data_IF_017880782960
#
_entry.id   IF_017880782960
#
_cell.length_a   1.000
_cell.length_b   1.000
_cell.length_c   1.000
_cell.angle_alpha   90.00
_cell.angle_beta   90.00
_cell.angle_gamma   90.00
#
_symmetry.space_group_name_H-M   'P 1'
#
loop_
_entity.id
_entity.type
_entity.pdbx_description
1 polymer ?
#
# COMPACT_ATOMS: atom_id res chain seq x y z
N UNK A 1 -9.56 -14.61 8.59
CA UNK A 1 -9.00 -14.36 7.30
C UNK A 1 -8.20 -13.24 6.85
N UNK A 2 -7.08 -13.85 6.71
CA UNK A 2 -5.90 -13.10 6.31
C UNK A 2 -5.67 -11.90 5.35
N UNK A 3 -5.10 -10.51 5.82
CA UNK A 3 -5.10 -9.51 5.34
C UNK A 3 -3.81 -9.30 4.81
N UNK A 4 -3.41 -9.01 3.58
CA UNK A 4 -2.02 -9.02 3.12
C UNK A 4 -2.06 -7.65 2.58
N UNK A 5 -1.02 -6.63 2.18
CA UNK A 5 -0.84 -5.77 1.28
C UNK A 5 0.53 -5.60 1.02
N UNK A 6 1.18 -5.56 -0.44
CA UNK A 6 2.54 -4.71 -0.94
C UNK A 6 2.88 -3.34 -0.62
N UNK A 7 3.98 -3.08 -0.55
CA UNK A 7 4.87 -2.26 -0.45
C UNK A 7 6.61 -1.85 -1.20
N UNK A 8 6.15 -1.28 -2.29
CA UNK A 8 7.95 -1.60 -3.12
C UNK A 8 8.07 -2.80 -3.30
N UNK A 9 7.12 -3.49 -4.32
CA UNK A 9 6.91 -4.95 -4.21
C UNK A 9 7.33 -5.76 -2.97
N UNK A 10 7.15 -5.86 -2.00
CA UNK A 10 7.23 -6.23 -0.30
C UNK A 10 5.89 -6.80 -0.15
N UNK A 11 5.48 -8.12 0.05
CA UNK A 11 4.51 -8.63 0.74
C UNK A 11 3.89 -8.25 2.05
N UNK A 12 3.41 -7.58 2.99
CA UNK A 12 3.21 -7.65 4.76
C UNK A 12 1.94 -7.98 5.03
N UNK A 13 1.86 -9.50 5.78
CA UNK A 13 0.77 -10.00 6.71
C UNK A 13 0.28 -9.01 7.59
N UNK A 14 -0.49 -7.87 7.54
CA UNK A 14 -1.04 -7.34 8.24
C UNK A 14 -2.55 -7.97 8.84
N UNK A 15 -2.47 -9.12 9.02
CA UNK A 15 -3.50 -9.51 9.84
C UNK A 15 -3.43 -9.07 11.26
N UNK A 16 -2.83 -9.22 12.07
CA UNK A 16 -2.57 -8.28 13.69
C UNK A 16 -2.96 -6.59 13.51
N UNK A 17 -3.18 -6.02 12.15
CA UNK A 17 -4.06 -5.16 12.18
C UNK A 17 -5.44 -5.10 11.59
N UNK A 18 -5.76 -6.24 11.49
CA UNK A 18 -7.34 -6.40 10.96
C UNK A 18 -8.40 -5.29 11.13
N UNK A 19 -8.32 -4.35 12.07
CA UNK A 19 -9.16 -3.59 12.73
C UNK A 19 -8.54 -2.34 11.99
N UNK A 20 -7.84 -2.21 11.51
CA UNK A 20 -7.10 -1.10 10.50
C UNK A 20 -7.68 -1.23 8.93
N UNK A 21 -6.74 -2.79 8.48
CA UNK A 21 -6.62 -2.92 6.98
C UNK A 21 -7.93 -4.05 6.78
N UNK A 22 -8.69 -4.48 7.40
CA UNK A 22 -9.83 -5.46 6.84
C UNK A 22 -11.28 -4.54 6.91
N UNK A 23 -12.27 -5.53 6.76
CA UNK A 23 -13.38 -4.99 5.78
C UNK A 23 -13.94 -3.46 7.02
N UNK A 24 -14.14 -3.04 7.14
CA UNK A 24 -14.71 -1.11 7.51
C UNK A 24 -13.62 -0.88 8.49
N UNK A 25 -12.45 -1.09 8.12
CA UNK A 25 -11.44 -0.43 8.88
C UNK A 25 -10.53 0.79 7.68
N UNK A 26 -10.19 1.71 8.49
CA UNK A 26 -10.05 3.37 7.93
C UNK A 26 -9.14 2.86 6.55
N UNK A 27 -7.96 1.63 6.50
CA UNK A 27 -7.21 1.26 5.63
C UNK A 27 -7.25 -0.12 4.60
N UNK A 28 -8.90 -0.14 4.80
CA UNK A 28 -9.62 -1.10 3.99
C UNK A 28 -9.35 -1.24 2.33
N UNK A 29 -9.00 -0.05 2.06
CA UNK A 29 -8.54 -0.01 0.77
C UNK A 29 -7.23 -0.17 -0.25
N UNK A 30 -6.43 -0.37 0.65
CA UNK A 30 -5.14 -1.28 0.52
C UNK A 30 -5.24 -2.80 0.68
N UNK A 31 -6.08 -3.42 0.70
CA UNK A 31 -6.01 -4.66 0.97
C UNK A 31 -6.08 -5.31 0.26
N UNK A 32 -5.17 -6.23 0.25
CA UNK A 32 -5.09 -7.58 -1.33
C UNK A 32 -4.19 -6.27 -2.23
N UNK A 33 -3.52 -5.28 -2.40
CA UNK A 33 -3.21 -4.18 -3.16
C UNK A 33 -2.05 -3.84 -3.01
N UNK A 34 -1.04 -3.45 -3.87
CA UNK A 34 -0.21 -2.68 -3.74
C UNK A 34 -0.24 -1.24 -3.62
N UNK A 35 -0.16 -0.93 -1.75
CA UNK A 35 -0.55 0.12 -1.45
C UNK A 35 0.66 1.26 -1.87
N UNK A 36 2.08 1.04 -2.56
CA UNK A 36 2.68 2.08 -2.66
C UNK A 36 2.50 3.53 -3.09
N UNK A 37 2.15 3.66 -4.09
CA UNK A 37 1.34 5.23 -4.72
C UNK A 37 0.47 5.87 -3.69
N UNK A 38 0.04 5.03 -3.05
CA UNK A 38 -1.20 5.27 -1.98
C UNK A 38 -0.79 6.25 -1.17
N UNK A 39 0.33 5.33 -0.34
CA UNK A 39 1.53 5.09 0.70
C UNK A 39 2.32 6.79 0.73
N UNK A 40 2.77 6.62 -0.34
CA UNK A 40 4.15 7.89 -0.74
C UNK A 40 3.02 9.20 -1.10
N UNK A 41 2.02 8.96 -1.83
CA UNK A 41 0.88 10.54 -1.74
C UNK A 41 0.13 10.93 -0.44
N UNK A 42 0.33 9.96 0.46
CA UNK A 42 -0.83 10.29 1.88
C UNK A 42 -1.78 10.23 0.93
N UNK A 43 -2.81 9.28 0.55
CA UNK A 43 -4.02 9.50 -0.29
C UNK A 43 -4.38 8.26 -0.34
N UNK A 44 -5.95 8.03 0.16
CA UNK A 44 -7.18 7.11 -0.16
C UNK A 44 -7.88 6.78 -1.66
N UNK A 45 -7.54 8.28 -2.58
CA UNK A 45 -8.62 8.35 -3.34
C UNK A 45 -7.91 7.26 -4.36
N UNK A 46 -9.43 6.83 -5.44
CA UNK A 46 -9.20 5.53 -6.26
C UNK A 46 -8.21 5.76 -7.07
N UNK A 47 -7.91 6.76 -7.33
CA UNK A 47 -6.85 6.61 -8.79
C UNK A 47 -5.33 6.67 -8.51
N UNK A 48 -4.95 6.74 -6.79
CA UNK A 48 -3.72 5.94 -5.98
C UNK A 48 -3.45 4.95 -5.72
N UNK A 49 -4.76 3.80 -6.02
CA UNK A 49 -4.85 2.59 -5.59
C UNK A 49 -4.87 1.96 -6.88
N UNK A 50 -3.95 0.34 -6.85
CA UNK A 50 -4.14 -0.89 -7.73
C UNK A 50 -5.24 -0.88 -8.32
N UNK A 51 -5.82 -0.68 -9.34
CA UNK A 51 -7.02 -1.42 -9.69
C UNK A 51 -7.29 -2.50 -10.11
N UNK A 52 -6.26 -2.86 -11.29
CA UNK A 52 -5.87 -4.01 -11.76
C UNK A 52 -5.47 -4.82 -11.17
N UNK A 53 -5.44 -5.88 -10.88
CA UNK A 53 -4.49 -6.98 -10.12
C UNK A 53 -3.77 -7.98 -10.95
N UNK A 54 -4.06 -8.07 -12.22
CA UNK A 54 -3.53 -8.93 -13.06
C UNK A 54 -2.70 -8.06 -14.03
N UNK A 55 -3.04 -6.63 -13.90
CA UNK A 55 -2.38 -5.56 -14.49
C UNK A 55 -0.70 -5.96 -14.24
N UNK A 56 0.22 -4.66 -14.89
CA UNK A 56 1.52 -4.13 -14.60
C UNK A 56 1.58 -3.59 -13.60
N UNK A 57 2.69 -3.65 -13.03
CA UNK A 57 3.03 -3.09 -11.46
C UNK A 57 3.31 -1.62 -11.93
N UNK A 58 2.80 -0.35 -11.07
CA UNK A 58 2.73 0.84 -10.67
C UNK A 58 4.43 0.70 -10.31
N UNK A 59 4.89 1.76 -11.52
CA UNK A 59 6.25 1.65 -11.40
C UNK A 59 7.00 2.78 -10.51
N UNK A 60 6.30 3.58 -10.05
CA UNK A 60 6.24 4.86 -9.57
C UNK A 60 7.46 6.25 -9.92
N UNK A 61 7.77 5.89 -10.98
CA UNK A 61 8.80 6.64 -11.71
C UNK A 61 8.47 7.82 -11.22
N UNK A 62 7.71 8.36 -11.54
CA UNK A 62 7.08 9.63 -11.56
C UNK A 62 7.21 10.47 -9.91
N UNK A 63 7.08 9.77 -8.93
CA UNK A 63 7.29 10.18 -7.31
C UNK A 63 8.13 11.38 -7.36
N UNK A 64 8.57 12.24 -6.85
CA UNK A 64 9.29 12.58 -6.08
C UNK A 64 10.21 12.04 -5.10
N UNK A 65 11.15 12.84 -4.51
CA UNK A 65 11.93 12.52 -3.56
C UNK A 65 11.36 12.27 -2.48
N UNK A 66 10.44 13.22 -2.01
CA UNK A 66 9.61 13.35 -0.39
C UNK A 66 8.88 12.25 -0.42
N UNK A 67 7.81 11.82 -1.82
CA UNK A 67 7.43 10.78 -1.75
C UNK A 67 7.79 9.56 -1.45
N UNK A 68 9.21 9.22 -1.99
CA UNK A 68 10.24 8.44 -2.09
C UNK A 68 10.80 7.88 -0.62
N UNK A 69 10.57 9.16 0.09
CA UNK A 69 11.36 8.74 0.99
C UNK A 69 10.34 8.54 2.57
N UNK A 70 8.80 8.71 1.93
CA UNK A 70 7.52 8.52 2.41
C UNK A 70 7.54 6.72 2.47
N UNK A 71 8.13 6.25 1.66
CA UNK A 71 8.23 5.20 1.64
C UNK A 71 9.24 4.31 2.35
N UNK A 72 10.15 5.12 2.24
CA UNK A 72 11.40 4.20 3.46
C UNK A 72 11.26 3.74 4.98
N UNK A 73 10.50 4.41 5.25
CA UNK A 73 9.55 4.00 6.69
C UNK A 73 8.84 2.84 6.68
N UNK A 74 8.25 2.33 5.44
CA UNK A 74 7.18 1.64 5.42
C UNK A 74 8.29 -0.34 5.41
N UNK A 75 8.79 -0.61 6.61
CA UNK A 75 9.59 -1.83 6.70
C UNK A 75 10.65 -1.17 7.52
N UNK A 76 10.71 0.08 8.15
CA UNK A 76 11.99 -0.23 9.36
C UNK A 76 12.10 -1.27 10.54
N UNK A 77 12.57 -2.14 10.83
CA UNK A 77 13.13 -2.76 11.68
C UNK A 77 11.74 -3.84 12.12
N UNK A 78 12.05 -5.20 12.16
CA UNK A 78 11.86 -6.34 12.21
C UNK A 78 13.79 -7.19 12.50
#
# INVERSE_FOLDING_TARGET
>A
MPVYLAVRGRVFDVTAGRNFYGPGGPYANFAGRDASRGLACGSFDEDMLTKDLDGPLDTLEDLDAEKMEALRGVGGEV
#
